data_IF_925918668795
#
_entry.id   IF_925918668795
#
_cell.length_a   1.000
_cell.length_b   1.000
_cell.length_c   1.000
_cell.angle_alpha   90.00
_cell.angle_beta   90.00
_cell.angle_gamma   90.00
#
_symmetry.space_group_name_H-M   'P 1'
#
loop_
_entity.id
_entity.type
_entity.pdbx_description
1 polymer ?
#
# COMPACT_ATOMS: atom_id res chain seq x y z
N UNK A 1 12.85 -9.90 1.88
CA UNK A 1 12.95 -8.87 1.68
C UNK A 1 13.33 -8.17 3.26
N UNK A 2 14.40 -8.45 4.05
CA UNK A 2 14.78 -8.07 5.32
C UNK A 2 14.46 -6.46 5.53
N UNK A 3 14.38 -6.02 6.40
CA UNK A 3 14.32 -4.86 6.77
C UNK A 3 15.15 -4.25 8.22
N UNK A 4 14.42 -3.24 9.21
CA UNK A 4 15.06 -2.52 10.44
C UNK A 4 14.91 -2.60 11.71
N UNK A 5 15.23 -2.28 12.46
CA UNK A 5 14.98 -2.18 14.01
C UNK A 5 14.02 -3.29 14.23
N UNK A 6 12.73 -3.20 15.25
CA UNK A 6 12.65 -3.33 15.87
C UNK A 6 11.70 -5.21 15.17
N UNK A 7 11.54 -4.56 13.73
CA UNK A 7 10.43 -5.44 12.47
C UNK A 7 11.67 -6.04 12.22
N UNK A 8 13.13 -6.08 12.20
CA UNK A 8 13.90 -7.02 11.64
C UNK A 8 14.27 -7.92 12.68
N UNK A 9 14.18 -7.90 14.14
CA UNK A 9 14.33 -8.99 15.59
C UNK A 9 12.95 -9.44 15.51
N UNK A 10 11.35 -9.12 15.09
CA UNK A 10 10.47 -9.93 14.90
C UNK A 10 10.86 -10.71 13.48
N UNK A 11 11.28 -10.37 12.44
CA UNK A 11 11.30 -10.91 11.18
C UNK A 11 12.09 -12.14 11.09
N UNK A 12 13.18 -12.65 12.08
CA UNK A 12 13.72 -13.39 12.14
C UNK A 12 13.28 -14.31 13.24
N UNK A 13 12.51 -13.95 14.27
CA UNK A 13 11.87 -14.67 15.09
C UNK A 13 10.87 -15.48 14.09
N UNK A 14 9.86 -14.72 13.42
CA UNK A 14 8.76 -15.24 12.45
C UNK A 14 9.74 -16.19 11.30
N UNK A 15 10.70 -15.74 10.78
CA UNK A 15 11.09 -16.81 9.58
C UNK A 15 11.70 -17.93 10.20
N UNK A 16 12.54 -18.32 11.65
CA UNK A 16 13.07 -19.27 11.97
C UNK A 16 12.09 -19.89 12.73
N UNK A 17 11.40 -20.03 13.51
CA UNK A 17 10.47 -20.49 14.55
C UNK A 17 8.63 -20.22 13.72
N UNK A 18 8.65 -19.75 13.08
CA UNK A 18 7.01 -19.98 12.69
C UNK A 18 6.93 -20.27 11.21
N UNK A 19 8.01 -19.58 10.66
CA UNK A 19 8.16 -20.52 8.91
C UNK A 19 8.81 -21.90 8.72
N UNK A 20 10.23 -21.73 8.92
CA UNK A 20 10.79 -22.27 8.48
C UNK A 20 10.94 -23.61 9.16
N UNK A 21 10.46 -23.55 10.29
CA UNK A 21 10.26 -25.26 11.07
C UNK A 21 9.06 -25.66 10.62
N UNK A 22 8.16 -25.25 9.39
CA UNK A 22 7.14 -25.76 9.55
C UNK A 22 7.12 -26.15 7.50
N UNK A 23 7.61 -25.05 6.73
CA UNK A 23 7.88 -24.68 5.43
C UNK A 23 9.05 -24.91 4.87
N UNK A 24 9.09 -26.15 4.03
CA UNK A 24 10.56 -26.11 3.31
C UNK A 24 10.49 -25.07 2.33
N UNK A 25 10.51 -24.06 1.84
CA UNK A 25 10.63 -23.16 1.24
C UNK A 25 12.16 -21.92 0.60
N UNK A 26 12.19 -22.39 -0.50
CA UNK A 26 13.77 -21.89 -1.31
C UNK A 26 13.17 -20.19 -0.99
N UNK A 27 14.06 -19.06 -0.54
CA UNK A 27 14.08 -17.88 -0.44
C UNK A 27 14.79 -17.06 -0.86
N UNK A 28 14.99 -16.36 -1.98
CA UNK A 28 15.33 -15.14 -2.51
C UNK A 28 15.43 -14.00 -1.57
N UNK A 29 16.83 -14.31 -0.85
CA UNK A 29 16.81 -13.53 0.34
C UNK A 29 17.93 -11.85 -0.46
N UNK A 30 17.14 -10.75 0.33
CA UNK A 30 17.39 -9.42 -0.04
C UNK A 30 17.53 -9.18 1.08
N UNK A 31 18.74 -8.09 1.93
CA UNK A 31 18.57 -7.44 2.77
C UNK A 31 18.72 -6.24 2.46
N UNK A 32 17.30 -5.33 2.57
CA UNK A 32 17.06 -3.96 2.90
C UNK A 32 17.25 -3.01 3.79
N UNK A 33 18.23 -3.57 4.77
CA UNK A 33 18.37 -2.97 5.81
C UNK A 33 19.12 -2.09 5.48
N UNK A 34 19.11 -0.72 6.01
CA UNK A 34 19.37 0.49 5.74
C UNK A 34 21.31 0.36 5.72
N UNK A 35 21.85 0.02 6.63
CA UNK A 35 23.10 -0.24 6.46
C UNK A 35 23.78 -0.98 4.81
N UNK A 36 22.76 -1.86 4.42
CA UNK A 36 23.20 -2.62 3.31
C UNK A 36 22.61 -1.95 2.19
N UNK A 37 21.46 -1.18 2.14
CA UNK A 37 20.86 -0.30 1.53
C UNK A 37 22.62 0.55 1.03
N UNK A 38 22.71 1.26 2.05
CA UNK A 38 23.99 2.42 1.75
C UNK A 38 25.57 1.32 1.45
N UNK A 39 26.02 0.59 1.68
CA UNK A 39 27.15 0.10 1.26
C UNK A 39 26.70 -0.55 -0.39
N UNK A 40 25.53 -0.97 -0.80
CA UNK A 40 25.06 -1.14 -2.20
C UNK A 40 24.38 -0.02 -3.22
N UNK A 41 24.54 1.22 -2.69
CA UNK A 41 24.27 2.29 -3.28
C UNK A 41 22.68 2.08 -3.22
N UNK A 42 21.76 1.69 -3.16
CA UNK A 42 20.49 1.25 -2.52
C UNK A 42 20.51 0.04 -4.39
N UNK A 43 21.23 -0.41 -4.99
CA UNK A 43 20.69 -1.22 -5.54
C UNK A 43 20.24 -3.02 -5.18
N UNK A 44 20.54 -2.95 -3.93
CA UNK A 44 20.08 -4.25 -3.69
C UNK A 44 17.88 -3.61 -3.42
N UNK A 45 18.06 -3.06 -3.40
CA UNK A 45 16.55 -2.64 -3.51
C UNK A 45 16.03 -2.61 -4.93
N UNK A 46 16.63 -1.89 -5.88
CA UNK A 46 16.18 -2.44 -7.43
C UNK A 46 16.12 -4.19 -7.54
N UNK A 47 17.16 -4.77 -7.06
CA UNK A 47 17.61 -6.05 -7.65
C UNK A 47 16.31 -7.01 -6.90
N UNK A 48 15.83 -6.33 -5.82
CA UNK A 48 14.81 -7.62 -4.92
C UNK A 48 13.50 -6.88 -5.90
N UNK A 49 13.16 -5.61 -6.32
CA UNK A 49 12.03 -5.62 -7.21
C UNK A 49 11.71 -6.67 -8.30
N UNK A 50 13.45 -6.51 -9.19
CA UNK A 50 13.35 -7.42 -10.24
C UNK A 50 13.28 -9.02 -9.74
N UNK A 51 13.60 -9.27 -8.66
CA UNK A 51 13.56 -10.87 -8.37
C UNK A 51 12.02 -11.07 -8.15
N UNK A 52 11.19 -10.20 -7.82
CA UNK A 52 9.57 -10.18 -7.64
C UNK A 52 8.57 -10.25 -8.90
N UNK A 53 9.43 -9.46 -9.73
CA UNK A 53 8.85 -9.35 -10.88
C UNK A 53 9.37 -10.93 -12.04
N UNK A 54 10.91 -11.47 -11.58
CA UNK A 54 10.58 -12.89 -11.84
C UNK A 54 9.84 -13.97 -11.08
N UNK A 55 10.09 -13.91 -9.87
CA UNK A 55 9.26 -15.18 -8.56
C UNK A 55 7.73 -14.77 -8.08
N UNK A 56 7.47 -13.54 -8.45
CA UNK A 56 5.78 -13.16 -8.64
C UNK A 56 5.38 -12.79 -7.13
N UNK A 57 6.14 -13.37 -5.61
CA UNK A 57 6.04 -13.05 -4.66
C UNK A 57 6.89 -12.55 -3.66
N UNK A 58 6.89 -11.40 -3.08
CA UNK A 58 7.63 -11.05 -2.61
C UNK A 58 7.01 -10.82 -1.27
N UNK A 59 7.60 -11.14 0.10
CA UNK A 59 7.65 -10.46 1.60
C UNK A 59 8.75 -9.93 1.97
N UNK A 60 8.08 -8.44 2.78
CA UNK A 60 8.89 -7.63 3.18
C UNK A 60 8.70 -7.21 4.52
N UNK A 61 9.72 -6.93 4.96
CA UNK A 61 9.91 -6.24 6.53
C UNK A 61 10.12 -4.61 6.42
N UNK A 62 9.91 -4.25 7.39
CA UNK A 62 9.85 -2.57 7.45
C UNK A 62 10.77 -1.97 7.36
N UNK A 63 11.47 -0.66 6.38
CA UNK A 63 12.28 -0.27 6.19
C UNK A 63 12.32 1.28 6.82
N UNK A 64 13.65 1.87 6.87
CA UNK A 64 13.75 3.08 7.69
C UNK A 64 14.13 3.94 5.98
N UNK A 65 12.93 4.50 5.54
CA UNK A 65 13.51 6.08 4.70
C UNK A 65 13.99 7.03 5.40
N UNK A 66 15.91 7.29 5.06
CA UNK A 66 16.49 7.83 5.90
C UNK A 66 15.91 9.47 5.90
N UNK A 67 15.61 10.16 6.76
CA UNK A 67 16.03 11.95 6.91
C UNK A 67 17.05 12.52 7.02
N UNK A 68 17.63 13.79 7.68
CA UNK A 68 18.91 14.19 8.05
C UNK A 68 19.03 13.38 9.33
N UNK A 69 18.58 13.34 10.22
CA UNK A 69 18.89 12.64 11.27
C UNK A 69 19.20 11.68 11.01
N UNK A 70 18.65 10.47 10.65
CA UNK A 70 19.01 9.12 9.98
C UNK A 70 20.07 9.11 9.12
N UNK A 71 20.55 10.14 8.38
CA UNK A 71 21.89 10.04 7.75
C UNK A 71 23.03 10.24 8.79
N UNK A 72 22.49 11.26 9.64
CA UNK A 72 23.63 11.30 10.48
C UNK A 72 23.95 10.14 11.82
N UNK A 73 22.50 9.38 12.08
CA UNK A 73 22.98 8.22 12.95
C UNK A 73 23.61 7.26 12.28
N UNK A 74 23.26 6.64 10.93
CA UNK A 74 24.43 6.03 10.74
C UNK A 74 25.30 6.09 9.37
N UNK A 75 25.34 7.38 9.66
CA UNK A 75 26.56 8.17 8.69
C UNK A 75 26.46 8.02 7.58
N UNK A 76 25.99 7.81 6.60
CA UNK A 76 24.73 7.47 5.29
C UNK A 76 25.64 8.09 4.28
N UNK A 77 25.85 7.52 3.36
CA UNK A 77 26.68 8.53 1.60
C UNK A 77 25.55 9.48 1.17
N UNK A 78 24.54 8.68 1.33
CA UNK A 78 23.35 9.55 0.80
C UNK A 78 21.89 9.79 1.59
N UNK A 79 21.25 10.21 1.31
CA UNK A 79 19.49 10.17 2.40
C UNK A 79 18.90 9.46 1.22
N UNK A 80 19.04 8.19 0.89
CA UNK A 80 18.25 7.13 -0.31
C UNK A 80 17.05 7.47 -0.12
N UNK A 81 16.35 7.15 -1.15
CA UNK A 81 14.83 6.90 -1.48
C UNK A 81 14.35 5.94 -0.44
N UNK A 82 13.10 6.14 -0.52
CA UNK A 82 11.92 4.99 0.30
C UNK A 82 12.32 3.69 -0.26
N UNK A 83 12.60 2.24 -0.31
CA UNK A 83 12.26 1.26 -0.75
C UNK A 83 11.29 0.86 -0.88
N UNK A 84 10.12 1.07 -0.13
CA UNK A 84 8.63 0.89 -0.71
C UNK A 84 7.96 1.58 -2.42
N UNK A 85 8.66 3.26 -2.02
CA UNK A 85 8.39 3.86 -3.41
C UNK A 85 9.64 3.21 -4.93
N UNK A 86 10.47 2.76 -4.44
CA UNK A 86 11.44 2.13 -5.65
C UNK A 86 10.70 0.84 -5.71
N UNK A 87 10.38 -0.38 -5.22
CA UNK A 87 9.78 -1.43 -5.69
C UNK A 87 8.17 -0.97 -6.03
N UNK A 88 7.42 -0.19 -5.72
CA UNK A 88 6.08 0.30 -6.38
C UNK A 88 6.27 0.70 -7.46
N UNK A 89 7.14 1.47 -7.91
CA UNK A 89 7.17 2.03 -9.23
C UNK A 89 8.35 1.12 -10.17
N UNK A 90 9.00 0.32 -9.34
CA UNK A 90 9.42 -0.80 -10.67
C UNK A 90 8.11 -1.98 -10.98
N UNK A 91 7.73 -2.56 -9.82
CA UNK A 91 6.62 -3.57 -9.57
C UNK A 91 5.60 -2.95 -10.89
N UNK A 92 4.72 -1.46 -10.71
CA UNK A 92 3.42 -1.13 -10.82
C UNK A 92 2.87 -1.44 -9.98
N UNK A 93 1.03 -1.24 -10.09
CA UNK A 93 -0.05 -1.81 -9.02
C UNK A 93 -0.10 -0.87 -8.29
N UNK A 94 -1.11 -1.99 -7.07
CA UNK A 94 -2.28 -0.93 -6.27
C UNK A 94 -1.87 -1.95 -4.88
N UNK A 95 -1.63 -0.88 -3.78
CA UNK A 95 -1.43 -1.24 -2.15
C UNK A 95 -2.95 -1.62 -1.93
N UNK A 96 -3.11 -2.88 -1.73
CA UNK A 96 -4.97 -3.21 -0.51
C UNK A 96 -4.34 -3.19 0.35
N UNK A 97 -5.19 -2.55 1.10
CA UNK A 97 -4.50 -2.23 2.91
C UNK A 97 -6.19 -3.21 3.87
N UNK A 98 -5.93 -4.05 4.26
CA UNK A 98 -7.07 -4.74 4.80
C UNK A 98 -6.76 -5.27 6.15
N UNK A 99 -8.01 -4.79 7.45
CA UNK A 99 -7.69 -4.92 8.37
C UNK A 99 -7.84 -6.23 9.66
N UNK A 100 -7.02 -6.92 9.92
CA UNK A 100 -7.30 -8.03 10.66
C UNK A 100 -8.24 -8.19 11.75
N UNK A 101 -9.30 -9.10 11.63
CA UNK A 101 -10.26 -8.96 12.73
C UNK A 101 -10.41 -9.44 14.08
N UNK A 102 -9.78 -9.03 15.18
CA UNK A 102 -9.32 -10.16 16.38
C UNK A 102 -11.10 -9.50 17.25
N UNK A 103 -12.09 -10.81 17.56
CA UNK A 103 -13.12 -11.19 18.23
C UNK A 103 -13.36 -9.85 19.27
N UNK A 104 -11.86 -10.22 20.01
CA UNK A 104 -11.78 -9.15 21.52
C UNK A 104 -11.32 -8.10 21.44
N UNK A 105 -10.84 -7.63 20.49
CA UNK A 105 -10.71 -6.03 20.00
C UNK A 105 -12.07 -5.52 19.42
N UNK A 106 -12.69 -4.11 20.39
CA UNK A 106 -13.39 -3.35 20.18
C UNK A 106 -12.96 -2.26 18.96
N UNK A 107 -13.65 -2.19 18.09
CA UNK A 107 -14.10 -1.09 16.98
C UNK A 107 -14.20 0.51 17.10
N UNK A 108 -13.71 1.14 16.99
CA UNK A 108 -14.17 2.70 17.41
C UNK A 108 -15.57 2.79 16.23
N UNK A 109 -15.85 2.67 15.21
CA UNK A 109 -17.13 2.37 14.73
C UNK A 109 -17.47 0.67 14.92
N UNK A 110 -18.72 0.98 15.94
CA UNK A 110 -18.95 -0.48 15.99
C UNK A 110 -19.96 -1.07 14.83
N UNK A 111 -20.30 -0.59 14.07
CA UNK A 111 -20.87 -1.17 13.16
C UNK A 111 -20.40 -2.10 11.80
N UNK A 112 -19.29 -1.32 11.94
CA UNK A 112 -18.09 -1.72 11.17
C UNK A 112 -17.83 -3.84 11.27
N UNK A 113 -18.52 -4.29 11.08
CA UNK A 113 -18.51 -6.11 11.21
C UNK A 113 -18.18 -6.62 10.30
N UNK A 114 -17.54 -6.34 9.42
CA UNK A 114 -17.16 -6.87 7.94
C UNK A 114 -15.81 -5.81 7.63
N UNK A 115 -14.77 -6.38 7.38
CA UNK A 115 -13.84 -5.72 6.71
C UNK A 115 -13.90 -4.38 5.74
N UNK A 116 -13.23 -3.49 5.39
CA UNK A 116 -13.00 -2.26 4.52
C UNK A 116 -11.55 -2.44 4.06
N UNK A 117 -11.54 -2.81 2.76
CA UNK A 117 -10.69 -2.95 2.02
C UNK A 117 -9.85 -1.79 1.12
N UNK A 118 -9.23 -0.80 1.35
CA UNK A 118 -8.48 0.24 0.76
C UNK A 118 -7.63 -0.40 -0.61
N UNK A 119 -7.90 -0.01 -1.58
CA UNK A 119 -7.06 -0.03 -3.03
C UNK A 119 -6.32 1.26 -3.23
N UNK A 120 -5.02 1.18 -2.74
CA UNK A 120 -4.58 2.77 -3.19
C UNK A 120 -3.95 2.62 -4.16
N UNK A 121 -3.87 3.12 -5.11
CA UNK A 121 -3.20 4.27 -6.32
C UNK A 121 -2.01 4.30 -5.83
N UNK A 122 -1.10 3.47 -5.77
CA UNK A 122 0.70 4.33 -5.23
C UNK A 122 1.17 4.89 -6.12
N UNK A 123 0.26 5.91 -7.29
CA UNK A 123 1.51 6.66 -7.97
C UNK A 123 0.96 7.68 -8.34
N UNK A 124 2.12 8.89 -8.85
CA UNK A 124 1.64 10.15 -9.09
C UNK A 124 1.17 10.81 -8.19
N UNK A 125 0.04 11.46 -8.76
CA UNK A 125 -0.33 13.07 -7.61
C UNK A 125 0.39 13.56 -6.89
N UNK A 126 0.08 14.08 -5.54
CA UNK A 126 1.07 14.80 -4.48
C UNK A 126 2.45 13.78 -4.46
N UNK A 127 2.61 12.66 -4.60
CA UNK A 127 3.50 12.06 -4.22
C UNK A 127 4.63 12.33 -5.54
N UNK A 128 4.33 12.89 -6.62
CA UNK A 128 5.55 12.71 -7.79
C UNK A 128 5.08 14.41 -8.14
N UNK A 129 4.76 15.43 -7.51
CA UNK A 129 4.54 16.57 -7.37
C UNK A 129 5.85 17.60 -7.32
N UNK A 130 6.21 18.94 -8.05
CA UNK A 130 6.56 19.78 -8.08
C UNK A 130 6.53 20.81 -7.29
N UNK A 131 6.84 21.31 -6.19
CA UNK A 131 5.89 22.22 -5.38
C UNK A 131 7.41 23.68 -5.09
N UNK A 132 7.37 25.14 -4.93
CA UNK A 132 7.69 26.05 -4.77
C UNK A 132 7.10 27.17 -4.04
N UNK A 133 8.10 27.88 -3.45
CA UNK A 133 7.40 29.22 -2.60
C UNK A 133 7.56 30.17 -3.26
N UNK A 134 6.67 31.04 -3.53
CA UNK A 134 6.48 32.36 -4.19
C UNK A 134 7.12 33.72 -3.11
N UNK A 135 7.86 34.04 -3.42
CA UNK A 135 8.30 35.37 -2.06
C UNK A 135 8.08 36.65 -2.72
N UNK A 136 7.75 37.12 -3.82
CA UNK A 136 7.49 38.05 -4.54
C UNK A 136 5.97 37.75 -5.42
N UNK A 137 4.91 39.22 -6.03
CA UNK A 137 4.32 39.00 -7.15
C UNK A 137 4.67 38.33 -8.37
N UNK A 138 4.27 37.48 -9.59
CA UNK A 138 4.04 37.11 -10.20
C UNK A 138 3.25 36.22 -10.93
N UNK A 139 3.87 36.21 -12.12
CA UNK A 139 2.66 34.85 -12.80
C UNK A 139 2.47 33.23 -12.79
N UNK A 140 2.01 32.98 -12.30
CA UNK A 140 2.27 31.00 -12.36
C UNK A 140 1.21 30.43 -13.42
N UNK A 141 1.77 29.74 -14.65
CA UNK A 141 1.30 29.60 -15.47
C UNK A 141 2.09 27.36 -15.68
N UNK A 142 0.95 27.00 -16.57
CA UNK A 142 1.33 25.76 -16.64
C UNK A 142 1.23 25.44 -18.32
N UNK A 143 2.57 25.08 -18.57
CA UNK A 143 3.19 24.85 -20.17
C UNK A 143 2.78 23.23 -20.07
N UNK A 144 2.26 22.65 -21.56
CA UNK A 144 2.64 21.53 -22.16
C UNK A 144 2.80 21.61 -23.67
N UNK A 145 4.11 20.90 -23.73
CA UNK A 145 4.72 21.30 -25.22
C UNK A 145 4.76 20.01 -25.82
N UNK A 146 3.53 19.64 -26.58
CA UNK A 146 3.62 18.03 -27.46
C UNK A 146 4.69 17.67 -27.94
N UNK A 147 4.90 16.43 -27.73
CA UNK A 147 6.83 15.39 -28.13
C UNK A 147 6.32 15.45 -30.16
N UNK A 148 5.35 15.48 -30.91
CA UNK A 148 5.34 15.51 -32.15
C UNK A 148 5.76 16.67 -32.82
N UNK A 149 5.73 17.93 -31.38
CA UNK A 149 5.98 19.45 -32.08
C UNK A 149 4.52 19.98 -32.78
N UNK A 150 3.46 19.39 -32.25
CA UNK A 150 2.19 20.02 -32.62
C UNK A 150 2.08 21.79 -31.53
N UNK A 151 1.27 22.60 -31.26
CA UNK A 151 1.29 23.89 -30.96
C UNK A 151 1.07 23.79 -29.35
N UNK A 152 2.24 24.04 -28.75
CA UNK A 152 2.36 24.16 -27.17
C UNK A 152 0.91 24.90 -26.90
N UNK A 153 0.61 24.68 -25.63
CA UNK A 153 -0.71 24.61 -24.73
C UNK A 153 0.03 25.00 -23.56
N UNK A 154 -0.76 26.38 -23.03
CA UNK A 154 -0.28 27.19 -21.73
C UNK A 154 -1.70 27.97 -21.32
N UNK A 155 -1.40 27.30 -19.60
CA UNK A 155 -2.90 27.82 -18.72
C UNK A 155 -2.15 28.24 -18.12
N UNK A 156 -2.75 29.66 -17.81
CA UNK A 156 -2.48 30.53 -16.80
C UNK A 156 -3.15 30.22 -15.61
N UNK A 157 -2.44 29.79 -14.15
CA UNK A 157 -3.22 29.40 -13.46
C UNK A 157 -3.29 30.20 -12.24
N UNK A 158 -2.38 31.08 -11.83
CA UNK A 158 -3.17 32.22 -10.87
C UNK A 158 -1.87 33.30 -10.85
N UNK A 159 -1.85 34.54 -10.35
CA UNK A 159 -1.77 35.61 -10.89
C UNK A 159 -1.54 36.33 -9.26
N UNK A 160 -0.24 36.28 -8.93
CA UNK A 160 0.30 36.54 -7.22
C UNK A 160 0.27 37.96 -7.04
N UNK A 161 -0.19 38.28 -6.20
CA UNK A 161 0.07 40.11 -5.80
C UNK A 161 0.97 40.11 -4.76
N UNK A 162 1.35 38.88 -3.75
CA UNK A 162 2.12 39.08 -3.03
C UNK A 162 2.90 37.62 -2.41
N UNK A 163 3.40 37.07 -1.68
CA UNK A 163 3.93 35.54 -1.14
C UNK A 163 2.62 34.85 -1.47
N UNK A 164 3.34 33.51 -1.73
CA UNK A 164 2.46 32.27 -1.68
C UNK A 164 2.94 30.85 -1.88
N UNK A 165 2.82 29.90 -2.56
CA UNK A 165 3.07 28.61 -2.54
C UNK A 165 2.16 28.01 -4.21
N UNK A 166 3.06 27.59 -4.95
CA UNK A 166 2.28 26.76 -6.08
C UNK A 166 3.15 25.02 -6.57
N UNK A 167 1.93 24.57 -6.95
CA UNK A 167 2.42 22.73 -7.24
C UNK A 167 1.54 22.84 -8.71
N UNK A 168 2.65 21.72 -9.35
CA UNK A 168 1.88 20.78 -10.46
C UNK A 168 2.41 19.20 -10.09
N UNK A 169 1.29 18.41 -10.08
CA UNK A 169 0.62 17.64 -10.21
C UNK A 169 1.20 16.72 -11.72
N UNK A 170 0.83 15.25 -11.99
CA UNK A 170 0.34 14.50 -13.22
C UNK A 170 0.38 12.83 -12.47
N UNK A 171 -0.62 12.44 -13.08
CA UNK A 171 -0.73 10.95 -13.29
C UNK A 171 -1.49 10.55 -14.95
N UNK A 172 -0.91 9.23 -15.02
CA UNK A 172 -0.85 8.37 -16.57
C UNK A 172 -2.13 7.53 -16.74
N UNK A 173 -2.88 7.85 -18.06
CA UNK A 173 -3.58 6.26 -18.30
C UNK A 173 -3.40 5.32 -17.96
N UNK A 174 -2.20 4.65 -18.27
CA UNK A 174 -1.54 3.86 -18.16
C UNK A 174 -1.61 2.94 -16.61
N UNK A 175 -1.25 4.23 -15.30
CA UNK A 175 -1.06 3.91 -14.22
C UNK A 175 -2.43 4.00 -13.46
N UNK A 176 -3.51 4.84 -13.97
CA UNK A 176 -4.99 4.97 -13.96
C UNK A 176 -5.46 3.47 -14.17
N UNK A 177 -5.43 2.95 -15.02
CA UNK A 177 -6.15 1.55 -16.03
C UNK A 177 -5.38 0.66 -15.39
N UNK A 178 -4.14 0.17 -14.64
CA UNK A 178 -3.51 -0.89 -14.24
C UNK A 178 -4.21 -0.78 -12.81
N UNK A 179 -4.62 0.46 -12.22
CA UNK A 179 -5.30 0.71 -10.49
C UNK A 179 -6.62 -0.05 -10.94
N UNK A 180 -6.94 0.48 -11.84
CA UNK A 180 -8.25 0.12 -12.03
C UNK A 180 -8.90 -1.64 -12.20
N UNK A 181 -8.45 -2.12 -13.11
CA UNK A 181 -7.78 -3.79 -13.05
C UNK A 181 -7.40 -4.74 -11.90
N UNK A 182 -6.72 -3.96 -10.96
CA UNK A 182 -6.32 -4.46 -10.31
C UNK A 182 -7.51 -4.69 -9.06
N UNK A 183 -7.99 -3.33 -8.63
CA UNK A 183 -9.33 -2.83 -7.98
C UNK A 183 -10.41 -3.98 -8.38
N UNK A 184 -10.38 -4.13 -9.63
CA UNK A 184 -11.79 -5.04 -10.40
C UNK A 184 -11.46 -6.36 -9.72
N UNK A 185 -10.16 -6.77 -10.06
CA UNK A 185 -9.95 -8.13 -9.81
C UNK A 185 -9.91 -8.75 -8.00
N UNK A 186 -9.28 -7.38 -7.40
CA UNK A 186 -9.25 -8.03 -6.10
C UNK A 186 -10.83 -7.83 -5.29
N UNK A 187 -11.62 -7.09 -6.15
CA UNK A 187 -13.16 -7.24 -5.84
C UNK A 187 -13.80 -8.32 -5.84
N UNK A 188 -13.85 -9.12 -7.15
CA UNK A 188 -13.88 -10.33 -7.52
C UNK A 188 -13.34 -11.40 -6.77
N UNK A 189 -12.08 -11.46 -6.17
CA UNK A 189 -11.70 -12.07 -5.67
C UNK A 189 -12.11 -12.70 -4.18
N UNK A 190 -12.76 -10.98 -3.76
CA UNK A 190 -13.48 -11.20 -2.18
C UNK A 190 -15.06 -11.35 -2.20
N UNK A 191 -15.27 -11.55 -3.83
CA UNK A 191 -16.69 -11.25 -4.31
C UNK A 191 -17.45 -10.21 -3.30
N UNK A 192 -16.44 -9.10 -3.09
CA UNK A 192 -17.41 -7.45 -2.50
C UNK A 192 -17.54 -6.47 -3.36
N UNK A 193 -18.55 -5.73 -3.29
CA UNK A 193 -18.59 -4.59 -4.01
C UNK A 193 -17.55 -3.63 -3.93
N UNK A 194 -17.55 -3.05 -4.86
CA UNK A 194 -16.55 -1.33 -5.08
C UNK A 194 -16.93 -0.13 -5.23
N UNK A 195 -16.58 0.39 -4.41
CA UNK A 195 -16.16 1.93 -4.74
C UNK A 195 -15.33 2.08 -5.05
N UNK A 196 -15.25 3.41 -5.53
CA UNK A 196 -14.03 4.39 -6.33
C UNK A 196 -14.58 6.23 -6.12
N UNK A 197 -13.73 6.58 -4.97
CA UNK A 197 -13.96 7.75 -4.59
C UNK A 197 -12.80 9.22 -5.52
N UNK A 198 -13.77 10.04 -6.22
CA UNK A 198 -12.91 11.29 -6.55
C UNK A 198 -13.49 12.79 -6.29
N UNK A 199 -13.36 13.52 -6.59
CA UNK A 199 -13.71 15.09 -6.77
C UNK A 199 -13.90 15.53 -7.86
N UNK A 200 -14.04 14.97 -9.05
CA UNK A 200 -14.41 15.31 -10.44
C UNK A 200 -15.34 16.60 -10.43
N UNK A 201 -16.51 16.64 -9.89
CA UNK A 201 -17.23 18.09 -9.55
C UNK A 201 -16.25 19.40 -9.55
N UNK A 202 -14.90 19.24 -8.62
CA UNK A 202 -14.37 20.31 -9.05
C UNK A 202 -13.05 19.85 -9.94
N UNK A 203 -11.98 18.83 -9.90
CA UNK A 203 -10.98 18.38 -10.63
C UNK A 203 -11.69 17.97 -11.93
N UNK A 204 -12.66 18.59 -12.92
CA UNK A 204 -13.28 18.02 -13.71
C UNK A 204 -12.41 17.12 -14.75
N UNK A 205 -11.81 17.53 -15.09
CA UNK A 205 -10.64 17.13 -16.00
C UNK A 205 -9.45 16.02 -15.32
N UNK A 206 -8.83 15.73 -14.51
CA UNK A 206 -8.16 15.02 -13.93
C UNK A 206 -8.42 13.97 -13.05
N UNK A 207 -10.05 14.33 -12.41
CA UNK A 207 -10.46 13.40 -11.80
C UNK A 207 -11.46 12.41 -12.40
N UNK A 208 -12.28 13.46 -13.39
CA UNK A 208 -13.39 12.97 -14.57
C UNK A 208 -11.99 11.80 -14.92
N UNK A 209 -11.03 11.88 -15.45
CA UNK A 209 -10.22 10.70 -16.22
C UNK A 209 -10.13 9.55 -15.61
N UNK A 210 -10.21 9.69 -14.39
CA UNK A 210 -10.10 8.05 -13.46
C UNK A 210 -11.50 7.58 -13.08
N UNK A 211 -12.69 8.66 -13.41
CA UNK A 211 -13.66 8.03 -13.17
C UNK A 211 -13.84 7.40 -14.94
N UNK A 212 -13.43 8.55 -15.69
CA UNK A 212 -14.34 7.78 -16.55
C UNK A 212 -13.20 5.91 -17.64
N UNK A 213 -11.96 6.36 -16.82
CA UNK A 213 -11.06 5.07 -17.23
C UNK A 213 -11.73 3.60 -16.18
N UNK A 214 -12.13 3.94 -15.01
CA UNK A 214 -12.19 2.80 -14.48
C UNK A 214 -14.13 2.59 -14.75
N UNK A 215 -14.80 3.33 -15.64
CA UNK A 215 -16.25 3.06 -16.17
C UNK A 215 -15.93 2.08 -17.61
N UNK A 216 -15.22 2.39 -18.14
CA UNK A 216 -14.96 2.39 -19.48
C UNK A 216 -14.45 0.67 -19.16
N UNK A 217 -13.13 0.55 -18.44
CA UNK A 217 -12.70 -0.93 -18.07
C UNK A 217 -14.06 -1.80 -17.28
N UNK A 218 -14.85 -1.18 -16.42
CA UNK A 218 -15.68 -1.73 -15.89
C UNK A 218 -17.20 -2.35 -16.90
N UNK A 219 -17.86 -1.68 -18.10
CA UNK A 219 -18.47 -2.16 -19.10
C UNK A 219 -17.90 -2.85 -19.49
N UNK A 220 -16.66 -2.85 -20.26
CA UNK A 220 -15.58 -3.27 -21.41
C UNK A 220 -15.28 -4.82 -20.93
N UNK A 221 -14.92 -5.07 -19.63
CA UNK A 221 -14.01 -6.36 -18.95
C UNK A 221 -14.53 -7.05 -17.66
N UNK A 222 -15.20 -6.47 -17.13
CA UNK A 222 -15.47 -6.45 -15.69
C UNK A 222 -16.86 -7.12 -15.29
N UNK A 223 -17.95 -6.30 -15.89
CA UNK A 223 -19.74 -6.08 -15.82
C UNK A 223 -20.39 -7.52 -15.69
N UNK A 224 -20.02 -8.25 -16.58
CA UNK A 224 -20.35 -9.68 -16.90
C UNK A 224 -20.39 -10.83 -15.45
N UNK A 225 -19.12 -10.08 -14.91
CA UNK A 225 -18.29 -11.15 -13.76
C UNK A 225 -19.15 -10.83 -12.65
N UNK A 226 -19.13 -9.16 -12.48
CA UNK A 226 -19.64 -8.79 -11.43
C UNK A 226 -21.53 -8.95 -11.16
N UNK A 227 -21.87 -8.52 -12.26
CA UNK A 227 -23.51 -9.37 -12.11
C UNK A 227 -23.40 -10.78 -11.74
N UNK A 228 -23.06 -11.69 -12.37
CA UNK A 228 -22.83 -13.29 -12.12
C UNK A 228 -22.53 -13.38 -10.59
N UNK A 229 -21.55 -12.48 -10.51
CA UNK A 229 -21.40 -12.73 -8.64
C UNK A 229 -22.27 -12.04 -7.80
N UNK A 230 -23.29 -11.02 -8.28
CA UNK A 230 -24.09 -10.45 -7.73
C UNK A 230 -23.37 -8.98 -6.31
N UNK A 231 -22.07 -8.67 -7.20
CA UNK A 231 -21.82 -7.68 -6.80
C UNK A 231 -21.64 -6.19 -7.76
N UNK A 232 -21.55 -5.12 -6.92
CA UNK A 232 -21.35 -3.50 -7.90
C UNK A 232 -20.08 -3.04 -8.26
N UNK A 233 -20.12 -1.78 -9.18
CA UNK A 233 -19.31 -1.12 -9.24
C UNK A 233 -19.80 0.28 -9.03
N UNK A 234 -19.60 1.36 -8.16
CA UNK A 234 -19.71 2.98 -8.22
C UNK A 234 -18.76 4.21 -8.07
N UNK A 235 -18.74 4.60 -8.78
CA UNK A 235 -18.10 6.01 -8.53
C UNK A 235 -19.19 6.67 -8.01
N UNK A 236 -17.99 7.19 -6.93
CA UNK A 236 -18.58 8.56 -5.67
C UNK A 236 -17.96 9.62 -5.71
N UNK A 237 -18.39 10.64 -4.91
CA UNK A 237 -17.93 11.58 -4.91
C UNK A 237 -17.17 11.47 -3.25
N UNK A 238 -15.78 11.79 -3.24
CA UNK A 238 -14.96 11.44 -1.94
C UNK A 238 -15.75 12.03 -0.05
N UNK A 239 -16.18 13.26 -0.43
CA UNK A 239 -17.16 13.62 0.73
C UNK A 239 -18.29 12.83 1.18
N UNK A 240 -19.03 12.30 -0.07
CA UNK A 240 -20.34 11.30 0.16
C UNK A 240 -19.60 10.27 0.57
N UNK A 241 -18.26 9.54 -0.09
CA UNK A 241 -18.06 8.09 0.04
C UNK A 241 -17.74 8.24 1.60
N UNK A 242 -17.21 9.03 2.31
CA UNK A 242 -16.23 9.47 3.70
C UNK A 242 -17.73 9.02 4.78
N UNK A 243 -18.71 9.45 3.81
CA UNK A 243 -19.76 9.52 5.42
C UNK A 243 -20.61 8.23 4.82
N UNK A 244 -20.70 7.43 3.78
CA UNK A 244 -21.24 6.28 3.54
C UNK A 244 -20.49 5.55 4.51
N UNK A 245 -19.36 5.60 4.03
CA UNK A 245 -18.54 3.99 4.93
C UNK A 245 -18.51 4.26 6.87
N UNK A 246 -18.75 5.54 7.07
CA UNK A 246 -19.18 5.45 8.42
C UNK A 246 -20.26 4.80 8.96
N UNK A 247 -21.44 5.00 7.89
CA UNK A 247 -22.69 4.34 8.02
C UNK A 247 -22.35 3.17 7.72
N UNK A 248 -21.79 2.58 6.83
CA UNK A 248 -21.69 1.38 6.79
C UNK A 248 -21.93 0.06 7.44
N UNK A 249 -22.00 -1.37 7.07
CA UNK A 249 -21.07 -2.48 8.16
C UNK A 249 -19.59 -2.89 7.68
N UNK A 250 -19.05 -2.33 6.70
CA UNK A 250 -18.05 -2.59 6.13
C UNK A 250 -18.38 -3.78 4.63
N UNK A 251 -17.29 -4.31 3.78
CA UNK A 251 -17.71 -6.12 3.36
C UNK A 251 -17.62 -5.16 1.60
N UNK A 252 -16.71 -4.41 1.59
CA UNK A 252 -16.62 -3.79 0.31
C UNK A 252 -14.96 -3.53 -0.02
N UNK A 253 -14.35 -3.36 -1.50
CA UNK A 253 -13.08 -2.76 -1.61
C UNK A 253 -13.71 -0.71 -1.68
N UNK A 254 -12.79 -0.40 -1.49
CA UNK A 254 -12.60 1.67 -1.17
C UNK A 254 -11.75 1.34 -2.59
N UNK A 255 -11.48 1.95 -3.78
CA UNK A 255 -10.91 2.14 -4.35
C UNK A 255 -10.39 3.73 -3.78
N UNK A 256 -9.16 4.22 -3.61
CA UNK A 256 -8.94 5.24 -3.37
C UNK A 256 -7.52 6.29 -4.21
N UNK A 257 -7.66 7.37 -4.71
CA UNK A 257 -6.25 7.76 -4.87
C UNK A 257 -5.70 8.04 -4.27
N UNK A 258 -4.20 8.07 -4.08
CA UNK A 258 -2.87 7.51 -3.85
C UNK A 258 -3.15 8.97 -2.45
N UNK A 259 -3.20 9.80 -2.34
CA UNK A 259 -3.47 10.71 -1.24
C UNK A 259 -4.93 10.52 0.01
N UNK A 260 -5.77 9.89 -0.67
CA UNK A 260 -7.11 9.24 -0.30
C UNK A 260 -6.91 8.00 0.40
N UNK A 261 -5.94 7.23 -0.39
CA UNK A 261 -5.68 5.78 0.10
C UNK A 261 -5.07 5.97 1.12
N UNK A 262 -3.80 6.76 1.27
CA UNK A 262 -2.95 6.93 2.98
C UNK A 262 -3.41 7.06 3.41
N UNK A 263 -4.61 8.70 3.66
CA UNK A 263 -4.91 8.84 5.07
C UNK A 263 -6.54 7.84 5.65
N UNK A 264 -6.90 7.63 4.40
CA UNK A 264 -8.35 6.62 4.97
C UNK A 264 -7.86 5.39 5.06
N UNK A 265 -6.63 4.97 5.10
CA UNK A 265 -6.09 3.56 5.25
C UNK A 265 -5.51 3.67 6.82
N UNK A 266 -4.93 4.75 7.36
CA UNK A 266 -4.43 5.08 8.67
C UNK A 266 -5.66 5.61 9.86
N UNK A 267 -6.66 5.90 9.10
CA UNK A 267 -7.66 5.81 9.48
C UNK A 267 -8.70 4.87 10.10
N UNK A 268 -8.90 3.98 8.78
CA UNK A 268 -9.42 2.37 9.47
C UNK A 268 -8.31 1.66 9.79
N UNK A 269 -7.18 1.73 10.03
CA UNK A 269 -6.78 0.92 11.02
C UNK A 269 -6.80 1.03 12.08
N UNK A 270 -6.39 2.26 12.71
CA UNK A 270 -6.86 2.82 13.57
C UNK A 270 -8.53 2.49 14.12
N UNK A 271 -9.38 2.87 13.49
CA UNK A 271 -11.08 2.38 13.65
C UNK A 271 -11.13 0.43 13.66
N UNK A 272 -10.45 -0.26 13.02
CA UNK A 272 -10.33 -1.94 13.29
C UNK A 272 -9.64 -1.95 14.75
N UNK A 273 -9.08 -1.00 15.60
CA UNK A 273 -8.20 -1.50 16.71
C UNK A 273 -6.60 -0.53 16.63
N UNK A 274 -5.82 -1.19 15.82
CA UNK A 274 -4.71 -0.68 15.63
C UNK A 274 -4.13 -0.87 14.28
N UNK A 275 -2.85 0.10 13.74
CA UNK A 275 -2.06 -0.46 13.00
C UNK A 275 -1.19 -1.23 12.88
N UNK A 276 -1.16 -2.69 13.77
CA UNK A 276 -0.30 -3.36 13.58
C UNK A 276 -1.40 -4.27 13.25
N UNK A 277 -2.82 -4.57 13.56
CA UNK A 277 -3.89 -5.20 12.59
C UNK A 277 -4.52 -4.54 11.36
N UNK A 278 -3.42 -4.28 10.45
CA UNK A 278 -3.91 -4.08 9.06
C UNK A 278 -2.20 -4.55 8.60
N UNK A 279 -3.52 -5.31 6.99
CA UNK A 279 -2.55 -5.98 6.39
C UNK A 279 -2.22 -5.23 5.24
N UNK A 280 -0.98 -5.45 4.40
CA UNK A 280 -1.02 -4.23 3.15
C UNK A 280 -0.05 -5.17 2.26
N UNK A 281 -0.52 -5.37 1.02
CA UNK A 281 -0.62 -6.36 -0.21
C UNK A 281 -0.58 -5.55 -1.40
N UNK A 282 0.71 -5.47 -2.19
CA UNK A 282 0.90 -4.59 -3.28
C UNK A 282 0.36 -5.98 -4.18
N UNK A 283 -0.71 -5.56 -5.18
CA UNK A 283 -0.80 -5.95 -5.98
C UNK A 283 -0.74 -6.13 -7.69
N UNK A 284 -0.43 -6.15 -8.46
CA UNK A 284 0.49 -5.83 -9.52
C UNK A 284 -0.97 -6.33 -10.95
N UNK A 285 -0.93 -5.58 -11.75
CA UNK A 285 -1.88 -5.50 -12.76
C UNK A 285 -2.25 -7.29 -13.78
N UNK A 286 -1.15 -7.93 -13.56
CA UNK A 286 -0.89 -8.97 -14.39
C UNK A 286 -1.72 -9.93 -13.69
N UNK A 287 -2.62 -9.75 -12.65
CA UNK A 287 -3.22 -10.96 -11.79
C UNK A 287 -2.71 -11.67 -10.88
N UNK A 288 -1.02 -11.67 -11.10
CA UNK A 288 -0.20 -13.35 -10.52
C UNK A 288 1.28 -12.62 -9.83
N UNK A 289 1.30 -11.33 -9.78
CA UNK A 289 2.72 -10.52 -8.78
C UNK A 289 2.41 -9.54 -7.62
N UNK A 290 2.91 -9.90 -6.92
CA UNK A 290 2.18 -9.28 -5.77
C UNK A 290 3.93 -9.52 -4.51
N UNK A 291 3.33 -8.43 -3.65
CA UNK A 291 4.32 -7.92 -2.36
C UNK A 291 3.68 -7.75 -1.04
N UNK A 292 3.97 -8.39 -0.55
CA UNK A 292 3.13 -8.38 0.86
C UNK A 292 4.00 -7.99 2.03
N UNK A 293 3.49 -6.91 3.13
CA UNK A 293 4.41 -5.81 3.85
C UNK A 293 3.11 -5.69 5.22
N UNK A 294 3.98 -5.54 6.62
CA UNK A 294 3.20 -4.56 7.30
C UNK A 294 2.86 -3.23 7.03
N UNK A 295 1.65 -2.89 7.20
CA UNK A 295 0.91 -1.47 6.72
C UNK A 295 1.96 -0.73 7.91
N UNK A 296 2.67 -0.32 8.84
CA UNK A 296 3.35 0.45 9.52
C UNK A 296 5.09 -0.01 9.59
N UNK A 297 5.49 1.30 10.42
CA UNK A 297 7.14 1.66 10.02
C UNK A 297 7.28 0.65 11.08
N UNK A 298 8.97 0.95 10.98
CA UNK A 298 9.92 0.03 11.73
C UNK A 298 9.69 -0.11 13.32
N UNK A 299 9.06 0.64 14.02
CA UNK A 299 8.81 0.85 15.28
C UNK A 299 9.92 1.11 15.99
N UNK A 300 10.28 2.55 15.99
CA UNK A 300 11.68 3.45 15.75
C UNK A 300 11.74 3.17 17.75
N UNK A 301 10.74 3.81 18.01
CA UNK A 301 10.40 4.29 19.36
C UNK A 301 10.71 2.92 20.56
N UNK A 302 9.91 1.71 20.32
CA UNK A 302 10.57 0.58 20.56
C UNK A 302 11.85 -0.11 20.77
N UNK A 303 12.55 -0.23 19.10
CA UNK A 303 14.03 -0.37 19.06
C UNK A 303 14.88 0.12 20.25
N UNK A 304 14.55 1.76 20.23
CA UNK A 304 15.29 2.30 21.01
C UNK A 304 15.35 1.59 22.68
N UNK A 305 14.02 1.11 22.99
CA UNK A 305 14.30 0.67 24.10
C UNK A 305 14.41 -0.57 24.34
N UNK A 306 14.58 -1.09 23.78
CA UNK A 306 15.36 -2.40 22.90
C UNK A 306 16.75 -2.68 22.96
N UNK A 307 17.26 -1.47 22.63
CA UNK A 307 18.78 -1.20 22.66
C UNK A 307 19.50 -1.36 23.77
N UNK A 308 18.67 -0.39 24.91
CA UNK A 308 18.98 0.07 26.40
C UNK A 308 18.36 -1.47 27.22
N UNK A 309 18.05 -2.74 26.26
CA UNK A 309 17.88 -4.03 27.34
C UNK A 309 16.51 -3.87 28.15
N UNK A 310 15.48 -3.15 27.63
CA UNK A 310 14.79 -2.80 28.70
C UNK A 310 13.28 -3.56 27.68
N UNK A 311 12.52 -3.92 28.27
CA UNK A 311 11.39 -4.63 27.54
C UNK A 311 10.09 -3.74 26.38
N UNK A 312 10.47 -5.06 25.92
CA UNK A 312 9.37 -3.80 24.55
C UNK A 312 8.18 -5.02 24.13
N UNK A 313 6.91 -4.49 24.13
CA UNK A 313 5.37 -4.67 23.99
C UNK A 313 5.14 -4.88 21.79
N UNK A 314 5.67 -4.90 21.23
CA UNK A 314 5.61 -4.93 20.03
C UNK A 314 4.90 -5.92 18.99
N UNK A 315 3.71 -5.45 18.42
CA UNK A 315 2.93 -6.59 17.70
C UNK A 315 3.42 -7.09 16.62
N UNK A 316 3.80 -8.31 16.73
CA UNK A 316 4.31 -9.35 15.35
C UNK A 316 3.22 -9.56 13.96
N UNK A 317 2.29 -9.23 15.00
CA UNK A 317 0.49 -9.45 13.57
C UNK A 317 0.52 -9.02 12.23
N UNK A 318 1.27 -8.32 12.21
CA UNK A 318 0.91 -7.81 10.60
C UNK A 318 2.34 -8.42 9.69
N UNK A 319 3.08 -8.57 10.61
CA UNK A 319 4.32 -8.94 9.63
C UNK A 319 4.15 -10.79 9.58
N UNK A 320 3.58 -10.96 10.42
CA UNK A 320 3.12 -12.86 10.62
C UNK A 320 2.27 -12.68 9.29
N UNK A 321 1.23 -11.66 9.26
CA UNK A 321 0.71 -11.75 7.89
C UNK A 321 1.15 -11.56 6.54
N UNK A 322 2.02 -10.38 6.62
CA UNK A 322 2.86 -10.11 5.40
C UNK A 322 3.51 -11.47 4.87
N UNK A 323 4.23 -12.85 5.64
CA UNK A 323 4.10 -13.79 5.48
C UNK A 323 3.62 -14.39 5.07
N UNK A 324 2.20 -14.65 5.96
CA UNK A 324 0.96 -15.83 5.34
C UNK A 324 0.90 -15.20 3.88
N UNK A 325 0.45 -14.12 4.05
CA UNK A 325 -0.05 -13.45 2.36
C UNK A 325 0.81 -14.05 1.57
N UNK A 326 1.78 -14.24 1.27
CA UNK A 326 3.36 -14.34 0.59
C UNK A 326 2.79 -15.86 0.28
N UNK A 327 2.95 -16.36 1.38
CA UNK A 327 2.71 -18.47 1.34
C UNK A 327 1.47 -18.53 0.86
N UNK A 328 0.58 -18.29 0.61
CA UNK A 328 -0.86 -18.42 0.15
C UNK A 328 -1.06 -18.29 -1.19
N UNK A 329 -0.32 -17.09 -1.61
CA UNK A 329 -0.22 -16.72 -3.02
C UNK A 329 0.64 -17.44 -3.50
N UNK A 330 1.61 -17.84 -3.10
CA UNK A 330 2.66 -18.74 -3.82
C UNK A 330 1.99 -20.46 -3.72
N UNK A 331 1.49 -20.22 -3.03
CA UNK A 331 0.41 -21.70 -3.04
C UNK A 331 -0.93 -22.11 -3.84
N UNK A 332 -1.20 -20.37 -4.20
CA UNK A 332 -2.28 -20.67 -4.73
C UNK A 332 -1.55 -20.79 -6.57
N UNK A 333 -0.43 -20.03 -6.69
CA UNK A 333 0.23 -20.30 -8.22
C UNK A 333 0.86 -20.83 -8.42
N UNK A 334 1.24 -22.17 -7.29
CA UNK A 334 1.67 -23.44 -7.31
C UNK A 334 0.38 -24.77 -7.32
N UNK A 335 -0.66 -24.09 -6.85
CA UNK A 335 -1.88 -25.31 -6.86
C UNK A 335 -1.10 -26.02 -5.28
N UNK A 336 -0.35 -25.89 -5.01
CA UNK A 336 -0.37 -26.36 -3.22
C UNK A 336 -1.00 -26.35 -2.04
N UNK A 337 -2.01 -27.12 -1.68
CA UNK A 337 -3.65 -27.06 -0.89
C UNK A 337 -2.60 -26.96 0.52
N UNK A 338 -1.67 -27.08 0.68
CA UNK A 338 -0.86 -27.43 1.82
C UNK A 338 -0.42 -26.62 2.16
N UNK A 339 0.24 -25.45 1.65
CA UNK A 339 0.97 -24.87 1.90
C UNK A 339 -0.26 -22.77 2.45
N UNK A 340 -1.55 -23.34 1.37
CA UNK A 340 -2.51 -22.45 1.43
C UNK A 340 -3.00 -22.68 3.03
N UNK A 341 -3.89 -23.98 3.26
CA UNK A 341 -3.71 -24.54 5.24
C UNK A 341 -3.20 -24.17 5.29
N UNK A 342 -1.69 -24.04 5.79
CA UNK A 342 -0.92 -23.74 6.47
C UNK A 342 -0.98 -22.45 7.11
N UNK A 343 -0.71 -21.06 6.23
CA UNK A 343 -1.17 -20.11 6.13
C UNK A 343 -2.18 -19.22 6.61
N UNK A 344 -3.35 -19.93 6.33
CA UNK A 344 -4.68 -19.57 6.81
C UNK A 344 -4.97 -20.18 8.35
N UNK A 345 -3.89 -21.35 8.55
CA UNK A 345 -4.42 -22.16 9.92
C UNK A 345 -3.53 -21.07 11.01
N UNK A 346 -1.99 -20.38 10.69
CA UNK A 346 -1.53 -19.91 11.67
C UNK A 346 -2.25 -18.39 11.75
N UNK A 347 -3.30 -18.00 10.26
CA UNK A 347 -3.37 -16.18 10.40
C UNK A 347 -4.95 -16.40 11.47
N UNK A 348 -5.69 -17.49 11.38
CA UNK A 348 -6.59 -18.74 12.50
C UNK A 348 -6.12 -18.39 14.09
N UNK A 349 -5.05 -18.95 13.95
CA UNK A 349 -4.80 -19.00 15.22
C UNK A 349 -4.15 -17.67 16.00
N UNK A 350 -4.06 -16.90 15.47
CA UNK A 350 -3.67 -15.21 15.92
C UNK A 350 -4.65 -15.13 16.17
N UNK A 351 -5.66 -14.86 15.48
CA UNK A 351 -7.25 -14.28 15.97
C UNK A 351 -8.27 -14.77 16.19
N UNK A 352 -8.02 -16.34 16.43
CA UNK A 352 -9.68 -17.22 16.89
C UNK A 352 -8.68 -17.76 18.23
N UNK A 353 -9.74 -17.31 19.43
CA UNK A 353 -9.51 -17.79 20.33
C UNK A 353 -8.46 -17.33 21.51
N UNK A 354 -8.61 -16.13 22.30
CA UNK A 354 -8.00 -15.84 23.61
C UNK A 354 -6.69 -16.18 23.74
N UNK A 355 -5.91 -16.77 23.19
CA UNK A 355 -4.95 -17.02 23.30
C UNK A 355 -3.77 -15.92 23.70
N UNK A 356 -3.48 -16.15 25.34
CA UNK A 356 -2.34 -15.31 25.58
C UNK A 356 -1.19 -15.63 25.16
N UNK A 357 -0.53 -15.12 24.49
CA UNK A 357 1.13 -15.39 23.48
C UNK A 357 1.75 -15.05 25.59
N UNK A 358 2.29 -16.15 26.01
CA UNK A 358 3.10 -16.28 27.08
C UNK A 358 4.67 -15.82 26.99
N UNK A 359 4.61 -14.87 27.72
CA UNK A 359 5.98 -14.07 27.01
C UNK A 359 7.02 -14.65 27.10
#
# INVERSE_FOLDING_TARGET
MDGDEMTRIIWEFIKEKLILSNVDVELKYFDLGLPYRDQTNDQVTIDSALATKKYNVAVKCATITPDEARVEEFKLKNMWKSPNGTIRNILGGTVFREPILCRNIPRLVPGWTLPITIGRHAFGDQYRATDFVVEKPGKFKVVFSPADGSKQEEWEVYNFTAGGCGMGMYNTDESISGFAHSCFQYAIQKRWPLYMSTKNTILKAYDGRFKDIFQDIFEKNYKPEFDKLKIWYEHRLIDDMVAQVLKSSGGFVWACKNYDGDVQSDILAQGFGSLGLMTSVLVCPDGKTIEAEAAHGTVTRHYREHQRGKPTSTNPIASIFAWTRGLEHRGKLDGNSDLIKFSQTLEKGLCGNGGKWRE
#
